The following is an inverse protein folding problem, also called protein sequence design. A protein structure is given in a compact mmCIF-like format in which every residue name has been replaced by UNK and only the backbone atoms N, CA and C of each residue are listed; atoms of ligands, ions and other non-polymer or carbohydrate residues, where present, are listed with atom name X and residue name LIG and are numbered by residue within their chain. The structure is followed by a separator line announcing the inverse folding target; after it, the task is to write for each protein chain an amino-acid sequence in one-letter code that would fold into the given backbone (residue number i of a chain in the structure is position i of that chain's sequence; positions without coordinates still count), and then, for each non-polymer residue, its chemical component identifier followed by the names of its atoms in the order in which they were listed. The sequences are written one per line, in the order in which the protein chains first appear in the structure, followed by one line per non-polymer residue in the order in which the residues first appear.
data_IF_662495935689
#
_entry.id   IF_662495935689
#
_cell.length_a   1.000
_cell.length_b   1.000
_cell.length_c   1.000
_cell.angle_alpha   90.00
_cell.angle_beta   90.00
_cell.angle_gamma   90.00
#
_symmetry.space_group_name_H-M   'P 1'
#
loop_
_entity.id
_entity.type
_entity.pdbx_description
1 polymer ?
#
# COMPACT_ATOMS: atom_id res chain seq x y z
N UNK A 1 -35.74 -33.99 -45.96
CA UNK A 1 -35.32 -33.44 -45.07
C UNK A 1 -33.86 -33.61 -44.74
N UNK A 2 -32.42 -33.21 -44.89
CA UNK A 2 -31.31 -33.69 -44.27
C UNK A 2 -30.77 -32.71 -43.48
N UNK A 3 -30.56 -33.06 -42.23
CA UNK A 3 -30.00 -32.43 -40.92
C UNK A 3 -29.24 -32.48 -40.87
N UNK A 4 -28.15 -31.68 -41.24
CA UNK A 4 -26.68 -31.44 -41.13
C UNK A 4 -26.56 -31.08 -39.62
N UNK A 5 -25.91 -32.08 -38.97
CA UNK A 5 -25.05 -32.13 -37.21
C UNK A 5 -24.13 -31.73 -37.41
N UNK A 6 -23.64 -29.81 -37.41
CA UNK A 6 -22.75 -29.45 -36.73
C UNK A 6 -21.89 -29.83 -35.71
N UNK A 7 -20.92 -30.52 -35.80
CA UNK A 7 -20.46 -31.28 -34.75
C UNK A 7 -19.34 -29.67 -34.19
N UNK A 8 -19.97 -28.84 -33.42
CA UNK A 8 -19.17 -28.07 -32.68
C UNK A 8 -17.79 -28.71 -32.03
N UNK A 9 -16.81 -28.85 -32.56
CA UNK A 9 -15.17 -29.65 -31.74
C UNK A 9 -14.91 -27.99 -30.72
N UNK A 10 -15.27 -28.06 -29.56
CA UNK A 10 -14.67 -27.55 -28.38
C UNK A 10 -13.59 -27.69 -27.93
N UNK A 11 -12.55 -27.37 -28.46
CA UNK A 11 -10.98 -27.17 -28.37
C UNK A 11 -10.93 -26.75 -26.74
N UNK A 12 -10.98 -27.58 -25.80
CA UNK A 12 -10.32 -27.01 -24.31
C UNK A 12 -8.75 -27.01 -25.15
N UNK A 13 -8.08 -26.54 -24.90
CA UNK A 13 -6.47 -26.45 -24.83
C UNK A 13 -6.40 -26.93 -23.51
N UNK A 14 -5.68 -28.08 -23.29
CA UNK A 14 -4.97 -28.52 -22.08
C UNK A 14 -4.33 -27.79 -21.53
N UNK A 15 -5.18 -27.09 -20.94
CA UNK A 15 -4.52 -26.14 -19.69
C UNK A 15 -3.42 -26.88 -18.68
N UNK A 16 -2.06 -27.26 -19.05
CA UNK A 16 -1.39 -28.07 -18.24
C UNK A 16 -1.05 -27.39 -16.91
N UNK A 17 -1.90 -27.51 -15.67
CA UNK A 17 -2.05 -27.09 -14.29
C UNK A 17 -0.33 -27.40 -14.18
N UNK A 18 0.65 -26.73 -13.34
CA UNK A 18 1.65 -26.44 -12.86
C UNK A 18 1.84 -27.67 -11.76
N UNK A 19 2.66 -28.69 -11.32
CA UNK A 19 2.50 -29.59 -10.49
C UNK A 19 3.05 -28.69 -9.37
N UNK A 20 1.88 -29.17 -8.27
CA UNK A 20 1.97 -28.72 -6.66
C UNK A 20 3.26 -29.10 -5.87
N UNK A 21 4.36 -28.41 -5.00
CA UNK A 21 5.56 -28.64 -4.68
C UNK A 21 5.26 -28.50 -2.99
N UNK A 22 4.14 -27.83 -2.59
CA UNK A 22 4.59 -27.37 -1.14
C UNK A 22 2.80 -26.89 -1.01
N UNK A 23 1.71 -27.14 -0.04
CA UNK A 23 1.07 -25.94 0.42
C UNK A 23 0.58 -26.88 1.54
N UNK A 24 -0.23 -25.56 2.08
CA UNK A 24 -0.39 -25.46 3.90
C UNK A 24 -2.09 -24.62 3.82
N UNK A 25 -2.51 -23.86 5.32
CA UNK A 25 -3.73 -23.62 5.54
C UNK A 25 -3.40 -22.73 6.46
N UNK A 26 -2.22 -22.61 7.21
CA UNK A 26 -1.67 -21.50 7.88
C UNK A 26 -1.58 -20.17 8.19
N UNK A 27 -1.83 -19.69 6.72
CA UNK A 27 -1.35 -18.68 6.41
C UNK A 27 -2.89 -17.40 6.49
N UNK A 28 -3.64 -18.24 7.63
CA UNK A 28 -4.30 -16.99 8.10
C UNK A 28 -5.94 -18.04 8.63
N UNK A 29 -7.07 -17.62 9.30
CA UNK A 29 -7.90 -18.02 9.54
C UNK A 29 -9.10 -18.91 8.18
N UNK A 30 -9.02 -18.20 7.30
CA UNK A 30 -9.64 -18.74 5.74
C UNK A 30 -8.59 -18.38 4.63
N UNK A 31 -7.63 -19.09 5.06
CA UNK A 31 -5.83 -19.01 4.02
C UNK A 31 -5.51 -20.29 3.80
N UNK A 32 -5.15 -20.36 2.54
CA UNK A 32 -4.32 -21.86 1.85
C UNK A 32 -3.43 -20.94 1.20
N UNK A 33 -2.25 -22.03 1.43
CA UNK A 33 -1.07 -21.18 -0.05
C UNK A 33 -0.68 -22.73 -0.49
N UNK A 34 -0.33 -22.43 -1.88
CA UNK A 34 0.68 -23.44 -2.68
C UNK A 34 1.63 -23.14 -3.20
N UNK A 35 2.45 -23.45 -3.50
CA UNK A 35 4.04 -23.74 -4.57
C UNK A 35 3.72 -24.33 -5.76
N UNK A 36 3.96 -23.85 -6.92
CA UNK A 36 4.22 -24.53 -8.13
C UNK A 36 5.23 -25.21 -8.89
N UNK A 37 5.45 -25.60 -9.20
CA UNK A 37 6.45 -26.61 -9.76
C UNK A 37 7.50 -25.09 -10.96
N UNK A 38 6.60 -24.34 -11.28
CA UNK A 38 7.23 -22.91 -12.01
C UNK A 38 7.79 -21.40 -10.99
N UNK A 39 7.62 -22.30 -9.86
CA UNK A 39 7.58 -21.31 -8.73
C UNK A 39 7.03 -19.92 -8.42
N UNK A 40 5.72 -20.49 -8.73
CA UNK A 40 4.32 -19.26 -8.34
C UNK A 40 4.09 -19.89 -7.06
N UNK A 41 4.27 -18.79 -5.63
CA UNK A 41 3.86 -19.07 -4.51
C UNK A 41 2.15 -18.15 -4.69
N UNK A 42 1.32 -19.16 -4.56
CA UNK A 42 -0.50 -18.85 -4.52
C UNK A 42 -0.51 -18.71 -3.05
N UNK A 43 -1.10 -17.09 -3.06
CA UNK A 43 -2.19 -17.14 -1.26
C UNK A 43 -3.75 -17.29 -1.62
N UNK A 44 -4.47 -18.46 -1.66
CA UNK A 44 -5.91 -18.10 -1.62
C UNK A 44 -6.53 -17.86 -0.39
N UNK A 45 -7.67 -17.34 -0.22
CA UNK A 45 -8.58 -17.38 0.82
C UNK A 45 -9.57 -16.01 1.09
N UNK A 46 -10.31 -15.69 1.84
CA UNK A 46 -10.75 -14.76 2.63
C UNK A 46 -10.58 -14.47 3.99
N UNK A 47 -10.60 -12.71 3.87
CA UNK A 47 -9.98 -11.93 4.99
C UNK A 47 -8.69 -11.70 4.93
N UNK A 48 -8.22 -11.92 6.75
CA UNK A 48 -6.74 -11.08 6.82
C UNK A 48 -6.04 -12.81 6.78
N UNK A 49 -4.58 -12.14 6.06
CA UNK A 49 -3.24 -12.84 6.35
C UNK A 49 -3.10 -12.58 7.80
N UNK A 50 -2.77 -13.94 8.23
CA UNK A 50 -1.64 -13.63 9.46
C UNK A 50 -0.62 -12.87 9.49
N UNK A 51 -0.52 -12.13 10.68
CA UNK A 51 0.99 -11.14 10.99
C UNK A 51 2.09 -12.50 11.30
N UNK A 52 3.33 -12.21 11.15
CA UNK A 52 4.39 -12.89 11.67
C UNK A 52 5.55 -12.41 12.22
N UNK A 53 5.94 -13.17 12.38
CA UNK A 53 7.64 -12.04 12.87
C UNK A 53 8.95 -12.80 12.48
N UNK A 54 9.26 -12.25 11.51
CA UNK A 54 10.47 -12.49 10.67
C UNK A 54 9.95 -13.56 9.27
N UNK A 55 11.04 -14.56 9.24
CA UNK A 55 10.94 -15.35 8.64
C UNK A 55 10.37 -16.73 9.23
N UNK A 56 9.24 -16.43 9.63
CA UNK A 56 8.62 -17.63 10.33
C UNK A 56 7.39 -18.66 9.13
N UNK A 57 6.95 -17.80 8.09
CA UNK A 57 6.05 -18.07 7.20
C UNK A 57 6.40 -19.47 7.05
N UNK A 58 5.12 -20.12 6.40
CA UNK A 58 5.54 -21.50 5.89
C UNK A 58 6.17 -22.07 4.58
N UNK A 59 6.46 -20.90 3.72
CA UNK A 59 7.16 -20.54 2.56
C UNK A 59 8.60 -20.28 2.56
N UNK A 60 9.01 -20.04 3.50
CA UNK A 60 10.20 -19.50 3.99
C UNK A 60 11.60 -20.73 3.31
N UNK A 61 10.93 -21.80 3.73
CA UNK A 61 11.62 -22.71 3.49
C UNK A 61 12.09 -23.33 1.81
N UNK A 62 11.40 -22.38 1.06
CA UNK A 62 10.95 -22.63 -0.52
C UNK A 62 11.47 -20.96 -1.08
N UNK A 63 11.77 -20.15 -0.08
CA UNK A 63 12.05 -18.94 -0.64
C UNK A 63 13.18 -19.22 -2.09
N UNK A 64 14.32 -19.99 -2.00
CA UNK A 64 15.05 -19.99 -3.51
C UNK A 64 14.14 -20.67 -4.52
N UNK A 65 12.97 -20.91 -4.53
CA UNK A 65 12.22 -21.64 -5.79
C UNK A 65 10.98 -21.11 -6.36
N UNK A 66 10.86 -19.77 -4.46
CA UNK A 66 9.57 -18.70 -5.53
C UNK A 66 10.05 -17.24 -6.38
N UNK A 67 9.47 -17.19 -7.26
CA UNK A 67 9.79 -16.38 -8.40
C UNK A 67 8.78 -15.35 -8.89
N UNK A 68 7.25 -16.13 -8.61
CA UNK A 68 6.43 -15.03 -8.92
C UNK A 68 5.12 -15.51 -7.23
N UNK A 69 4.98 -14.47 -6.85
CA UNK A 69 3.51 -14.26 -6.11
C UNK A 69 2.57 -14.22 -6.30
N UNK A 70 1.23 -14.78 -6.25
CA UNK A 70 0.17 -14.16 -6.44
C UNK A 70 -0.99 -14.42 -5.44
N UNK A 71 -1.55 -13.25 -5.14
CA UNK A 71 -2.43 -13.25 -3.36
C UNK A 71 -4.08 -13.22 -4.26
N UNK A 72 -4.46 -13.96 -3.82
CA UNK A 72 -6.04 -14.24 -4.66
C UNK A 72 -6.87 -13.28 -4.03
N UNK A 73 -8.13 -13.22 -5.05
CA UNK A 73 -8.92 -12.33 -4.25
C UNK A 73 -9.84 -12.93 -3.68
N UNK A 74 -10.42 -12.27 -2.75
CA UNK A 74 -11.00 -12.64 -0.98
C UNK A 74 -9.91 -12.20 -0.16
N UNK A 75 -8.92 -12.24 -0.20
CA UNK A 75 -8.01 -11.64 0.53
C UNK A 75 -8.10 -10.19 1.22
N UNK A 76 -7.97 -9.59 1.87
CA UNK A 76 -7.71 -8.45 2.58
C UNK A 76 -6.63 -7.64 3.32
N UNK A 77 -6.40 -8.35 3.44
CA UNK A 77 -4.64 -7.79 4.16
C UNK A 77 -3.77 -8.78 4.01
N UNK A 78 -2.43 -7.95 3.92
CA UNK A 78 -1.35 -9.01 4.04
C UNK A 78 -0.34 -8.71 5.23
N UNK A 79 -0.60 -9.46 5.95
CA UNK A 79 0.30 -9.60 7.37
C UNK A 79 1.55 -9.47 7.46
N UNK A 80 2.07 -8.29 8.69
CA UNK A 80 3.28 -8.03 9.12
C UNK A 80 4.42 -9.47 8.50
N UNK A 81 5.82 -9.05 7.87
CA UNK A 81 6.28 -10.24 7.57
C UNK A 81 6.29 -11.28 6.26
N UNK A 82 5.05 -11.27 5.71
CA UNK A 82 4.78 -12.08 4.95
C UNK A 82 5.27 -12.75 4.04
N UNK A 83 6.28 -11.67 3.15
CA UNK A 83 6.95 -11.68 2.11
C UNK A 83 8.57 -11.45 2.24
N UNK A 84 9.18 -11.64 3.83
CA UNK A 84 10.39 -11.41 3.79
C UNK A 84 11.26 -12.39 3.24
N UNK A 85 12.32 -11.46 2.43
CA UNK A 85 13.57 -11.56 1.59
C UNK A 85 13.14 -12.62 0.63
N UNK A 86 11.93 -12.07 -0.29
CA UNK A 86 11.60 -13.21 -1.24
C UNK A 86 12.59 -12.49 -2.45
N UNK A 87 12.99 -13.40 -3.46
CA UNK A 87 13.64 -13.07 -4.82
C UNK A 87 12.55 -12.64 -6.45
N UNK A 88 11.32 -12.87 -5.49
CA UNK A 88 10.46 -12.67 -6.79
C UNK A 88 10.44 -11.56 -7.28
N UNK A 89 10.36 -11.38 -8.59
CA UNK A 89 10.36 -10.74 -9.94
C UNK A 89 8.51 -9.85 -9.85
N UNK A 90 8.32 -11.17 -9.60
CA UNK A 90 6.43 -10.31 -9.83
C UNK A 90 5.54 -10.47 -8.70
N UNK A 91 4.63 -9.63 -8.46
CA UNK A 91 3.81 -9.86 -7.39
C UNK A 91 2.05 -9.40 -8.09
N UNK A 92 1.35 -10.59 -7.77
CA UNK A 92 0.16 -9.98 -7.82
C UNK A 92 -0.71 -9.64 -6.87
N UNK A 93 -1.53 -8.69 -6.51
CA UNK A 93 -2.39 -8.32 -5.43
C UNK A 93 -3.83 -8.26 -5.91
N UNK A 94 -4.62 -8.31 -4.98
CA UNK A 94 -6.11 -8.67 -5.47
C UNK A 94 -6.76 -7.55 -5.32
N UNK A 95 -7.91 -7.09 -6.11
CA UNK A 95 -8.83 -5.73 -5.56
C UNK A 95 -9.63 -5.56 -4.22
N UNK A 96 -9.63 -6.90 -3.85
CA UNK A 96 -9.94 -6.69 -2.47
C UNK A 96 -8.97 -6.19 -1.22
N UNK A 97 -7.52 -6.21 -1.70
CA UNK A 97 -7.25 -5.68 -1.05
C UNK A 97 -6.92 -4.45 0.50
N UNK A 98 -6.84 -4.43 1.03
CA UNK A 98 -7.36 -3.36 1.92
C UNK A 98 -5.67 -2.31 2.69
N UNK A 99 -5.25 -3.66 3.50
CA UNK A 99 -3.88 -3.40 4.14
C UNK A 99 -2.71 -4.22 3.84
N UNK A 100 -1.71 -3.61 3.59
CA UNK A 100 -0.14 -4.28 3.86
C UNK A 100 0.85 -3.98 4.93
N UNK A 101 1.06 -5.00 5.90
CA UNK A 101 1.19 -4.91 7.18
C UNK A 101 2.82 -4.30 7.13
N UNK A 102 3.76 -4.27 8.32
CA UNK A 102 4.55 -3.93 8.33
C UNK A 102 5.49 -5.09 7.89
N UNK A 103 6.89 -4.54 6.97
CA UNK A 103 7.94 -5.71 6.49
C UNK A 103 7.28 -6.24 5.79
N UNK A 104 6.13 -6.28 4.94
CA UNK A 104 5.35 -7.61 4.60
C UNK A 104 5.75 -7.57 3.17
N UNK A 105 6.19 -6.63 2.30
CA UNK A 105 6.84 -7.21 0.99
C UNK A 105 8.41 -6.41 0.47
N UNK A 106 9.60 -7.10 1.50
CA UNK A 106 10.72 -6.48 1.69
C UNK A 106 11.38 -7.17 1.29
N UNK A 107 12.76 -6.69 0.62
CA UNK A 107 13.87 -7.19 0.37
C UNK A 107 13.73 -8.37 -1.19
N UNK A 108 12.54 -7.93 -1.53
CA UNK A 108 12.80 -8.18 -3.24
C UNK A 108 13.71 -8.00 -4.41
N UNK A 109 14.68 -8.19 -4.33
CA UNK A 109 15.63 -7.64 -5.01
C UNK A 109 15.60 -7.53 -6.79
N UNK A 110 14.54 -8.31 -7.26
CA UNK A 110 13.82 -8.44 -8.80
C UNK A 110 12.84 -8.22 -8.96
N UNK A 111 12.28 -7.23 -8.16
CA UNK A 111 10.53 -6.68 -8.37
C UNK A 111 10.98 -5.63 -8.82
N UNK A 112 10.99 -5.22 -10.49
CA UNK A 112 10.81 -4.08 -11.00
C UNK A 112 9.62 -3.27 -11.05
N UNK A 113 8.39 -3.82 -11.04
CA UNK A 113 6.86 -2.95 -10.97
C UNK A 113 6.26 -4.11 -9.84
N UNK A 114 5.51 -2.91 -9.46
CA UNK A 114 4.04 -2.78 -8.31
C UNK A 114 3.02 -2.50 -8.47
N UNK A 115 1.72 -3.12 -9.01
CA UNK A 115 0.81 -2.82 -9.22
C UNK A 115 -0.19 -2.74 -7.78
N UNK A 116 -0.56 -1.52 -7.14
CA UNK A 116 -1.27 -1.23 -5.87
C UNK A 116 -2.68 -1.44 -6.28
N UNK A 117 -3.56 -2.17 -5.68
CA UNK A 117 -4.70 -2.05 -5.93
C UNK A 117 -5.46 -0.93 -5.51
N UNK A 118 -6.37 -0.07 -6.40
CA UNK A 118 -7.65 1.17 -5.49
C UNK A 118 -8.10 1.08 -4.54
N UNK A 119 -8.44 -0.17 -4.02
CA UNK A 119 -8.85 -0.80 -2.59
C UNK A 119 -7.99 -0.42 -1.71
N UNK A 120 -6.74 -0.21 -1.86
CA UNK A 120 -5.61 -0.17 -0.85
C UNK A 120 -5.79 1.26 0.12
N UNK A 121 -5.92 0.86 1.35
CA UNK A 121 -6.06 1.70 2.37
C UNK A 121 -4.82 2.16 3.09
N UNK A 122 -4.22 0.88 3.63
CA UNK A 122 -3.20 1.46 4.23
C UNK A 122 -1.45 0.61 4.39
N UNK A 123 -0.67 1.29 4.29
CA UNK A 123 0.84 0.82 4.20
C UNK A 123 1.55 0.42 5.15
N UNK A 124 2.27 -0.58 5.96
CA UNK A 124 2.73 -0.46 7.13
C UNK A 124 4.22 0.31 6.84
N UNK A 125 4.88 0.13 8.70
CA UNK A 125 6.12 0.41 8.25
C UNK A 125 7.20 -0.34 7.70
N UNK A 126 8.16 0.02 6.82
CA UNK A 126 8.68 -0.79 5.81
C UNK A 126 8.09 -1.70 4.87
N UNK A 127 6.64 -1.45 4.97
CA UNK A 127 6.50 -2.35 4.28
C UNK A 127 6.87 -2.89 2.90
N UNK A 128 7.22 -2.02 2.13
CA UNK A 128 7.97 -2.38 0.73
C UNK A 128 9.75 -1.43 0.79
N UNK A 129 10.15 -2.13 1.62
CA UNK A 129 11.71 -1.71 1.80
C UNK A 129 12.28 -2.62 1.64
N UNK A 130 13.38 -2.10 0.65
CA UNK A 130 14.90 -2.74 -0.10
C UNK A 130 14.00 -3.46 -1.48
N UNK A 131 13.30 -2.74 -1.98
CA UNK A 131 12.54 -3.27 -3.37
C UNK A 131 14.06 -2.37 -4.11
N UNK A 132 15.06 -3.18 -4.38
CA UNK A 132 16.31 -2.21 -4.84
C UNK A 132 16.24 -2.23 -6.78
N UNK A 133 15.19 -2.91 -7.16
CA UNK A 133 14.95 -2.69 -8.42
C UNK A 133 13.97 -1.93 -9.00
N UNK A 134 12.93 -2.04 -8.17
CA UNK A 134 11.67 -0.67 -8.47
C UNK A 134 12.20 0.48 -9.17
N UNK A 135 11.72 1.07 -10.29
CA UNK A 135 11.75 1.99 -10.30
C UNK A 135 10.85 3.34 -10.24
N UNK A 136 9.51 3.04 -10.00
CA UNK A 136 8.44 3.73 -10.41
C UNK A 136 7.09 2.77 -9.58
N UNK A 137 6.74 3.96 -8.73
CA UNK A 137 5.60 3.16 -8.23
C UNK A 137 4.29 4.49 -7.72
N UNK A 138 3.23 4.06 -8.11
CA UNK A 138 1.84 4.89 -8.00
C UNK A 138 1.25 4.32 -6.59
N UNK A 139 1.24 4.99 -5.52
CA UNK A 139 0.03 5.11 -4.33
C UNK A 139 -1.04 5.61 -4.89
N UNK A 140 -1.83 4.38 -4.42
CA UNK A 140 -3.75 4.94 -5.27
C UNK A 140 -4.37 6.20 -4.13
N UNK A 141 -5.10 6.52 -4.73
CA UNK A 141 -5.65 7.56 -3.73
C UNK A 141 -6.40 7.19 -2.70
N UNK A 142 -6.95 6.01 -3.04
CA UNK A 142 -7.69 5.26 -1.50
C UNK A 142 -6.87 5.20 -0.06
N UNK A 143 -4.96 5.52 -0.42
CA UNK A 143 -4.23 4.90 0.40
C UNK A 143 -4.58 6.26 1.42
N UNK A 144 -5.05 6.33 2.39
CA UNK A 144 -5.04 6.70 4.04
C UNK A 144 -3.92 7.05 4.94
N UNK A 145 -3.23 6.33 5.01
CA UNK A 145 -1.80 6.30 5.44
C UNK A 145 -0.48 5.44 4.92
N UNK A 146 1.08 5.97 5.29
CA UNK A 146 1.91 5.38 4.78
C UNK A 146 3.02 4.86 5.80
N UNK A 147 3.59 4.00 6.29
CA UNK A 147 4.21 4.10 7.86
C UNK A 147 5.45 4.36 7.44
N UNK A 148 6.56 4.54 8.55
CA UNK A 148 7.89 4.67 8.62
C UNK A 148 8.73 4.03 7.71
N UNK A 149 9.64 4.71 7.28
CA UNK A 149 10.96 3.93 5.84
C UNK A 149 9.91 2.56 4.96
N UNK A 150 8.75 3.18 4.67
CA UNK A 150 7.72 1.94 3.85
C UNK A 150 8.86 2.02 2.30
N UNK A 151 9.27 2.87 2.28
CA UNK A 151 10.44 2.83 0.36
C UNK A 151 12.10 2.79 1.00
N UNK A 152 12.11 2.67 2.10
CA UNK A 152 13.86 3.00 2.99
C UNK A 152 14.69 1.81 1.78
N UNK A 153 15.77 2.08 1.32
CA UNK A 153 16.61 1.65 0.28
C UNK A 153 16.18 1.02 -0.84
N UNK A 154 15.31 1.46 -1.35
CA UNK A 154 14.74 1.61 -2.61
C UNK A 154 15.65 2.05 -3.60
N UNK A 155 16.78 1.53 -3.64
CA UNK A 155 17.59 2.00 -4.39
C UNK A 155 17.65 2.65 -5.97
N UNK A 156 16.96 2.57 -6.51
CA UNK A 156 16.40 2.41 -8.50
C UNK A 156 14.88 3.67 -8.33
N UNK A 157 14.70 3.64 -6.86
CA UNK A 157 13.33 4.57 -7.32
C UNK A 157 13.59 5.59 -8.00
N UNK A 158 13.35 5.69 -9.00
CA UNK A 158 13.04 6.84 -9.20
C UNK A 158 11.84 8.60 -9.21
N UNK A 159 10.75 7.86 -9.22
CA UNK A 159 9.84 8.17 -8.85
C UNK A 159 8.70 7.59 -8.08
N UNK A 160 7.52 8.08 -7.15
CA UNK A 160 6.38 7.73 -6.76
C UNK A 160 5.64 8.76 -6.53
N UNK A 161 4.70 8.50 -6.88
CA UNK A 161 3.05 9.48 -7.18
C UNK A 161 2.17 9.09 -5.37
N UNK A 162 2.01 9.95 -4.80
CA UNK A 162 1.54 10.19 -3.08
C UNK A 162 -0.09 10.90 -3.43
N UNK A 163 -1.16 10.60 -3.29
CA UNK A 163 -2.06 11.32 -3.20
C UNK A 163 -2.15 12.34 -1.98
N UNK A 164 -2.66 13.67 -2.24
CA UNK A 164 -2.60 14.99 -1.23
C UNK A 164 -3.30 14.49 0.14
N UNK A 165 -3.94 13.40 0.31
CA UNK A 165 -4.84 13.37 1.19
C UNK A 165 -3.98 12.18 2.63
N UNK A 166 -2.92 11.15 1.49
CA UNK A 166 -2.27 10.34 2.34
C UNK A 166 -1.19 10.88 3.43
N UNK A 167 -1.55 10.24 4.91
CA UNK A 167 -1.16 10.67 5.81
C UNK A 167 0.40 9.90 5.95
N UNK A 168 1.62 10.50 5.79
CA UNK A 168 3.31 10.11 6.56
C UNK A 168 2.69 9.94 7.98
N UNK A 169 3.31 8.77 8.19
CA UNK A 169 3.23 8.63 10.24
C UNK A 169 4.55 8.38 10.25
N UNK A 170 5.67 8.85 9.47
CA UNK A 170 6.87 9.28 9.82
C UNK A 170 7.39 9.41 8.21
N UNK A 171 8.77 9.40 8.61
CA UNK A 171 9.66 9.21 6.88
C UNK A 171 9.66 8.06 5.69
N UNK A 172 8.73 7.55 5.17
CA UNK A 172 8.80 6.68 4.12
C UNK A 172 10.03 6.27 3.58
N UNK A 173 10.88 7.32 3.09
CA UNK A 173 11.98 7.37 2.24
C UNK A 173 13.27 7.08 3.56
N UNK A 174 13.39 7.19 4.35
CA UNK A 174 14.34 7.24 5.69
C UNK A 174 14.99 5.57 4.93
N UNK A 175 16.72 6.08 4.88
CA UNK A 175 17.64 4.83 5.10
C UNK A 175 18.26 5.07 6.36
N UNK A 176 18.12 4.44 7.46
CA UNK A 176 19.51 4.33 8.39
C UNK A 176 20.88 4.48 8.35
N UNK A 177 20.91 3.65 6.94
CA UNK A 177 22.69 3.88 6.89
C UNK A 177 23.14 4.58 5.75
N UNK A 178 22.24 5.22 5.46
CA UNK A 178 22.37 5.68 4.04
C UNK A 178 21.90 7.35 4.01
N UNK A 179 23.12 8.08 3.89
CA UNK A 179 22.68 9.97 4.26
C UNK A 179 22.47 10.19 2.69
N UNK A 180 21.76 9.57 1.93
CA UNK A 180 20.84 10.02 0.52
C UNK A 180 19.83 9.96 0.74
N UNK A 181 19.36 11.40 1.37
CA UNK A 181 18.40 12.08 1.71
C UNK A 181 17.94 11.83 0.00
N UNK A 182 17.09 11.20 -0.03
CA UNK A 182 16.21 10.91 -1.01
C UNK A 182 15.38 12.50 -1.24
N UNK A 183 16.16 13.24 -2.15
CA UNK A 183 15.58 14.57 -2.77
C UNK A 183 15.36 15.14 -3.78
N UNK A 184 14.27 15.89 -4.02
CA UNK A 184 14.04 16.62 -4.60
C UNK A 184 12.85 15.83 -5.52
N UNK A 185 11.40 15.91 -5.15
CA UNK A 185 10.72 15.80 -5.89
C UNK A 185 9.90 17.26 -5.69
N UNK A 186 9.66 17.87 -7.39
CA UNK A 186 8.76 18.85 -7.27
C UNK A 186 7.62 18.41 -6.81
N UNK A 187 6.50 18.77 -5.86
CA UNK A 187 6.03 18.05 -5.45
C UNK A 187 4.59 19.11 -6.13
N UNK A 188 4.51 19.12 -7.90
CA UNK A 188 3.29 19.51 -8.52
C UNK A 188 1.92 18.00 -8.77
N UNK A 189 0.92 18.43 -7.86
CA UNK A 189 0.26 17.62 -8.02
C UNK A 189 0.51 15.58 -6.98
N UNK A 190 1.23 15.65 -6.06
CA UNK A 190 1.70 14.52 -5.59
C UNK A 190 2.79 13.81 -6.22
N UNK A 191 3.17 14.13 -7.24
CA UNK A 191 4.19 13.18 -7.53
C UNK A 191 5.46 13.61 -6.70
N UNK A 192 6.60 12.69 -6.35
CA UNK A 192 7.84 12.90 -6.07
C UNK A 192 8.62 12.12 -7.18
N UNK A 193 9.63 12.84 -7.50
CA UNK A 193 10.85 12.61 -8.41
C UNK A 193 11.74 12.37 -7.87
N UNK A 194 12.82 11.53 -7.74
CA UNK A 194 13.83 11.24 -6.99
C UNK A 194 14.91 11.60 -7.88
N UNK A 195 16.27 12.46 -6.83
CA UNK A 195 17.04 12.92 -8.09
C UNK A 195 18.01 11.94 -7.98
N UNK A 196 18.27 10.99 -9.34
CA UNK A 196 19.10 9.75 -9.65
C UNK A 196 20.54 10.53 -9.96
N UNK A 197 21.42 10.65 -8.73
CA UNK A 197 23.00 11.14 -9.04
C UNK A 197 23.11 11.47 -7.74
N UNK A 198 24.68 12.34 -7.63
CA UNK A 198 25.31 12.76 -6.16
C UNK A 198 24.64 14.05 -5.68
N UNK A 199 24.30 13.59 -4.64
CA UNK A 199 23.28 14.59 -3.47
C UNK A 199 23.57 15.97 -3.92
N UNK A 200 24.95 16.61 -4.27
CA UNK A 200 25.29 17.76 -4.61
C UNK A 200 24.31 18.25 -5.32
N UNK A 201 23.98 17.20 -5.95
CA UNK A 201 23.20 17.95 -7.48
C UNK A 201 21.74 18.21 -7.24
N UNK A 202 21.11 17.81 -6.00
CA UNK A 202 20.04 17.65 -5.85
C UNK A 202 18.87 18.80 -5.15
N UNK A 203 18.15 20.11 -5.39
CA UNK A 203 18.25 20.76 -5.14
C UNK A 203 16.87 21.15 -3.43
N UNK A 204 16.33 20.29 -3.58
CA UNK A 204 14.91 19.88 -2.42
C UNK A 204 15.42 19.11 -1.46
N UNK A 205 15.40 18.96 -0.22
CA UNK A 205 15.64 18.13 1.08
C UNK A 205 14.42 16.89 0.84
N UNK A 206 14.27 15.85 1.04
CA UNK A 206 12.72 15.20 1.67
C UNK A 206 12.07 15.67 2.65
N UNK A 207 12.79 16.37 3.82
CA UNK A 207 12.22 17.50 5.04
C UNK A 207 11.66 18.45 4.23
N UNK A 208 11.26 19.08 3.31
CA UNK A 208 10.74 19.70 2.85
C UNK A 208 9.47 19.16 1.88
N UNK A 209 9.63 18.09 1.51
CA UNK A 209 8.56 17.30 0.79
C UNK A 209 7.46 17.32 1.68
N UNK A 210 8.31 15.99 2.94
CA UNK A 210 7.11 16.09 3.98
C UNK A 210 6.55 16.63 4.55
N UNK A 211 7.17 18.37 4.50
CA UNK A 211 6.74 19.32 5.31
C UNK A 211 5.55 20.07 4.61
N UNK A 212 5.42 19.79 3.16
CA UNK A 212 4.55 19.98 2.51
C UNK A 212 3.84 18.89 2.48
N UNK A 213 3.61 17.76 2.26
CA UNK A 213 2.84 16.64 2.36
C UNK A 213 1.42 17.18 3.89
N UNK A 214 2.68 17.52 4.93
CA UNK A 214 1.95 17.21 6.32
C UNK A 214 1.23 18.57 6.17
N UNK A 215 1.72 19.76 5.26
CA UNK A 215 0.90 20.86 5.31
C UNK A 215 -0.09 21.02 4.09
N UNK A 216 -0.13 20.05 3.21
CA UNK A 216 -1.07 19.92 2.06
C UNK A 216 -2.59 18.87 2.81
N UNK A 217 -2.01 18.13 4.48
CA UNK A 217 -3.21 17.64 5.00
C UNK A 217 -3.54 18.48 5.79
N UNK A 218 -3.50 19.53 6.02
CA UNK A 218 -3.93 20.27 6.77
C UNK A 218 -4.70 21.56 6.26
N UNK A 219 -6.32 21.35 6.68
CA UNK A 219 -7.27 22.51 6.20
C UNK A 219 -7.45 23.57 7.08
N UNK A 220 -7.50 24.73 6.91
CA UNK A 220 -8.31 25.54 8.04
C UNK A 220 -9.45 25.76 7.33
N UNK A 221 -10.71 25.48 8.38
CA UNK A 221 -12.13 26.44 8.46
C UNK A 221 -12.39 26.69 9.59
N UNK A 222 -12.84 28.29 8.98
CA UNK A 222 -12.88 29.31 10.33
C UNK A 222 -12.18 29.37 11.45
N UNK A 223 -10.46 29.61 11.14
CA UNK A 223 -9.85 29.86 11.53
C UNK A 223 -9.31 28.36 12.89
N UNK A 224 -10.05 27.16 12.49
CA UNK A 224 -9.71 26.05 13.28
C UNK A 224 -9.09 25.23 11.98
N UNK A 225 -7.64 24.87 12.34
CA UNK A 225 -6.87 23.62 11.82
C UNK A 225 -6.96 22.17 12.27
N UNK A 226 -7.21 21.58 11.11
CA UNK A 226 -7.95 20.26 10.84
C UNK A 226 -6.65 19.82 10.35
N UNK A 227 -6.71 18.36 10.26
CA UNK A 227 -5.24 17.21 9.76
C UNK A 227 -6.52 16.25 9.62
N UNK A 228 -6.14 15.38 8.91
CA UNK A 228 -6.94 13.83 8.06
C UNK A 228 -6.01 12.59 9.28
N UNK A 229 -6.93 12.01 10.03
CA UNK A 229 -6.43 10.85 10.73
C UNK A 229 -6.06 9.24 10.27
N UNK A 230 -5.61 8.45 10.65
CA UNK A 230 -5.34 7.49 9.46
C UNK A 230 -6.91 6.72 8.93
N UNK A 231 -7.84 6.96 9.28
CA UNK A 231 -9.44 6.59 8.85
C UNK A 231 -9.47 7.51 7.61
N UNK A 232 -8.92 8.81 7.44
CA UNK A 232 -9.23 9.64 5.77
C UNK A 232 -10.09 10.50 6.48
N UNK A 233 -10.66 11.01 8.05
CA UNK A 233 -11.33 11.99 8.70
C UNK A 233 -10.77 12.97 9.04
N UNK A 234 -11.40 13.74 8.74
CA UNK A 234 -10.93 15.16 9.13
C UNK A 234 -11.08 15.41 10.64
N UNK A 235 -9.77 15.85 11.46
CA UNK A 235 -9.49 16.03 13.05
C UNK A 235 -8.81 17.24 13.20
N UNK A 236 -9.48 17.80 14.60
CA UNK A 236 -8.82 18.84 14.70
C UNK A 236 -6.98 18.51 15.51
N UNK A 237 -6.28 19.35 15.24
CA UNK A 237 -4.83 19.63 14.95
C UNK A 237 -4.84 19.15 16.68
N UNK A 238 -5.13 20.19 17.43
CA UNK A 238 -4.94 20.25 19.38
C UNK A 238 -5.32 19.56 19.96
N UNK A 239 -5.26 18.09 19.51
CA UNK A 239 -5.64 16.52 20.56
C UNK A 239 -6.87 16.88 21.11
N UNK A 240 -7.41 17.52 21.27
CA UNK A 240 -8.85 17.61 21.95
C UNK A 240 -10.10 17.39 20.76
N UNK A 241 -9.94 15.89 21.05
CA UNK A 241 -11.10 15.24 20.47
C UNK A 241 -12.30 15.76 20.83
N UNK A 242 -13.01 16.32 20.16
CA UNK A 242 -14.16 16.97 20.37
C UNK A 242 -15.03 15.82 20.62
N UNK A 243 -15.30 15.48 21.68
CA UNK A 243 -16.23 13.65 21.84
C UNK A 243 -17.23 13.86 20.72
N UNK A 244 -17.34 13.26 19.80
CA UNK A 244 -18.38 12.41 18.86
C UNK A 244 -19.04 13.31 18.09
N UNK A 245 -18.73 14.29 17.10
CA UNK A 245 -19.13 14.55 15.77
C UNK A 245 -18.24 14.23 14.80
N UNK A 246 -18.17 13.28 13.80
CA UNK A 246 -17.52 12.85 12.73
C UNK A 246 -17.99 14.06 11.57
N UNK A 247 -17.45 14.99 11.34
CA UNK A 247 -17.94 15.92 10.54
C UNK A 247 -17.40 15.21 8.64
N UNK A 248 -19.18 14.54 7.84
CA UNK A 248 -18.56 14.63 6.56
C UNK A 248 -18.23 16.11 5.81
N UNK A 249 -17.25 15.98 4.70
CA UNK A 249 -16.72 16.91 3.68
C UNK A 249 -18.14 17.60 3.32
N UNK A 250 -19.27 17.38 3.55
CA UNK A 250 -20.26 18.22 2.98
C UNK A 250 -21.44 18.77 3.98
N UNK A 251 -20.92 18.19 5.43
CA UNK A 251 -21.19 18.74 6.82
C UNK A 251 -20.58 19.94 7.27
N UNK A 252 -19.57 19.75 6.62
CA UNK A 252 -18.27 20.84 7.34
C UNK A 252 -18.52 22.10 6.23
N UNK A 253 -19.05 21.67 5.16
CA UNK A 253 -19.55 23.24 4.25
C UNK A 253 -21.19 23.66 4.28
N UNK A 254 -21.80 22.62 5.25
CA UNK A 254 -23.02 23.17 5.61
C UNK A 254 -23.11 24.31 6.52
N UNK A 255 -22.14 24.13 7.62
CA UNK A 255 -21.71 24.81 8.91
C UNK A 255 -20.85 26.17 8.24
N UNK A 256 -20.61 26.50 7.00
CA UNK A 256 -19.77 27.59 6.89
C UNK A 256 -20.82 28.49 6.19
N UNK A 257 -22.34 28.42 6.08
CA UNK A 257 -23.38 29.31 5.14
C UNK A 257 -23.56 30.65 7.18
N UNK A 258 -23.61 31.69 6.77
CA UNK A 258 -24.16 32.61 7.97
C UNK A 258 -25.35 32.27 7.94
N UNK A 259 -26.03 31.40 8.18
CA UNK A 259 -27.54 31.65 8.92
C UNK A 259 -27.63 31.99 10.31
N UNK A 260 -27.90 33.37 10.73
CA UNK A 260 -28.04 33.70 12.23
C UNK A 260 -29.22 32.92 13.06
N UNK A 261 -29.39 31.73 13.36
CA UNK A 261 -29.94 30.71 14.03
C UNK A 261 -28.94 30.47 15.09
N UNK A 262 -29.15 31.09 16.45
CA UNK A 262 -28.79 30.67 17.96
C UNK A 262 -29.27 29.11 18.12
N UNK A 263 -28.24 27.94 18.22
CA UNK A 263 -28.88 26.88 18.32
C UNK A 263 -28.49 26.86 19.79
N UNK A 264 -29.67 26.66 21.08
CA UNK A 264 -29.07 26.60 22.21
C UNK A 264 -29.22 24.94 22.66
N UNK A 265 -27.85 24.46 23.22
CA UNK A 265 -27.50 22.99 23.28
C UNK A 265 -28.85 22.72 24.57
N UNK A 266 -29.67 22.31 24.78
CA UNK A 266 -30.36 21.28 26.07
C UNK A 266 -28.86 20.36 25.93
N UNK A 267 -28.20 20.08 27.28
CA UNK A 267 -27.84 18.51 27.92
C UNK A 267 -29.07 18.00 28.13
N UNK A 268 -29.15 16.49 27.64
CA UNK A 268 -29.49 15.15 28.64
C UNK A 268 -28.41 14.22 28.56
#
# INVERSE_FOLDING_TARGET
MKRFFLSLIIMVSPFIANAEIASGNDCGKECSWSISDDGTLTILGKGDMKNWSASQTPWAAYASKVNSIKVGEGITSIGNWAFFVFHASEISLPNTLTSIGASAITWMDNLKELHLPDSLLYVGNGAFYGLTELENIVIPDSVISIGADAFGRDYKLKSITIGDKTILEGDPFKDPTDDRVYTGGQAQGGTVVFCTGQISQCKDNFGDYRDKVQEANKKTINGVTYVYDKNGNLVVKDGKRFEKRIYTVEEAAAVSKPTGNTFKLRYK
#
